data_IF_457811545157
#
_entry.id   IF_457811545157
#
_cell.length_a   1.000
_cell.length_b   1.000
_cell.length_c   1.000
_cell.angle_alpha   90.00
_cell.angle_beta   90.00
_cell.angle_gamma   90.00
#
_symmetry.space_group_name_H-M   'P 1'
#
loop_
_entity.id
_entity.type
_entity.pdbx_description
1 polymer ?
#
# COMPACT_ATOMS: atom_id res chain seq x y z
N UNK A 1 5.21 -12.08 -13.61
CA UNK A 1 4.30 -11.35 -12.70
C UNK A 1 3.92 -11.52 -11.75
N UNK A 2 4.24 -11.09 -10.18
CA UNK A 2 3.70 -11.51 -8.75
C UNK A 2 2.47 -11.15 -8.95
N UNK A 3 1.63 -12.12 -8.76
CA UNK A 3 -0.06 -11.97 -9.03
C UNK A 3 -0.40 -10.90 -7.69
N UNK A 4 -0.45 -9.28 -7.34
CA UNK A 4 -0.40 -9.27 -5.94
C UNK A 4 -1.75 -8.48 -6.07
N UNK A 5 -2.24 -8.44 -5.24
CA UNK A 5 -3.53 -8.60 -4.60
C UNK A 5 -4.02 -6.86 -4.64
N UNK A 6 -3.17 -5.96 -4.94
CA UNK A 6 -3.83 -4.37 -5.34
C UNK A 6 -4.49 -4.52 -6.74
N UNK A 7 -3.49 -5.14 -7.46
CA UNK A 7 -4.08 -5.67 -9.32
C UNK A 7 -5.50 -6.54 -9.09
N UNK A 8 -5.33 -7.14 -8.54
CA UNK A 8 -6.55 -8.31 -8.45
C UNK A 8 -7.67 -7.01 -7.87
N UNK A 9 -7.94 -6.29 -6.95
CA UNK A 9 -8.61 -5.16 -6.20
C UNK A 9 -8.76 -3.79 -6.90
N UNK A 10 -7.48 -3.58 -8.05
CA UNK A 10 -7.72 -2.35 -8.45
C UNK A 10 -8.89 -2.04 -10.13
N UNK A 11 -9.23 -3.57 -10.40
CA UNK A 11 -10.22 -3.83 -11.48
C UNK A 11 -11.90 -3.62 -10.34
N UNK A 12 -11.78 -3.74 -9.34
CA UNK A 12 -13.14 -3.46 -8.63
C UNK A 12 -12.88 -2.74 -7.58
N UNK A 13 -12.37 -1.50 -8.44
CA UNK A 13 -12.23 -0.52 -7.79
C UNK A 13 -13.59 1.11 -7.68
N UNK A 14 -14.56 0.51 -8.74
CA UNK A 14 -15.80 1.08 -8.76
C UNK A 14 -16.40 0.36 -7.53
N UNK A 15 -16.84 -0.69 -7.25
CA UNK A 15 -17.22 -1.58 -6.21
C UNK A 15 -16.67 -0.81 -5.05
N UNK A 16 -15.22 -0.83 -4.71
CA UNK A 16 -14.54 -1.06 -3.81
C UNK A 16 -14.84 1.19 -3.52
N UNK A 17 -15.22 1.84 -4.58
CA UNK A 17 -15.67 3.26 -4.43
C UNK A 17 -17.15 3.05 -3.82
N UNK A 18 -17.81 2.26 -3.96
CA UNK A 18 -19.23 2.12 -3.23
C UNK A 18 -19.23 1.62 -1.98
N UNK A 19 -18.81 0.75 -2.00
CA UNK A 19 -18.27 0.30 -0.51
C UNK A 19 -17.16 1.72 1.00
N UNK A 20 -16.76 2.24 0.39
CA UNK A 20 -16.12 3.73 0.71
C UNK A 20 -17.24 4.54 1.06
N UNK A 21 -17.78 4.25 0.07
CA UNK A 21 -19.43 5.72 0.19
C UNK A 21 -20.48 5.13 1.27
N UNK A 22 -20.43 3.35 1.52
CA UNK A 22 -20.91 2.93 2.61
C UNK A 22 -20.59 3.01 3.61
N UNK A 23 -19.33 3.25 3.59
CA UNK A 23 -18.23 3.31 5.41
C UNK A 23 -17.92 2.33 5.10
N UNK A 24 -18.01 0.73 5.04
CA UNK A 24 -17.53 -0.19 4.77
C UNK A 24 -16.08 -0.76 4.60
N UNK A 25 -15.63 0.38 3.72
CA UNK A 25 -13.82 0.19 3.36
C UNK A 25 -13.60 1.48 3.42
N UNK A 26 -12.63 2.05 4.50
CA UNK A 26 -11.65 3.14 4.57
C UNK A 26 -11.10 3.70 2.72
N UNK A 27 -11.07 4.67 2.55
CA UNK A 27 -11.14 5.72 1.34
C UNK A 27 -9.43 5.41 0.93
N UNK A 28 -8.63 5.12 2.49
CA UNK A 28 -7.03 4.89 1.92
C UNK A 28 -6.48 3.76 1.41
N UNK A 29 -7.53 2.83 2.25
CA UNK A 29 -7.25 1.27 2.35
C UNK A 29 -6.58 0.78 1.05
N UNK A 30 -6.92 1.41 -0.40
CA UNK A 30 -6.70 0.44 -1.34
C UNK A 30 -5.18 1.01 -1.87
N UNK A 31 -5.02 2.39 -1.54
CA UNK A 31 -3.68 3.51 -1.63
C UNK A 31 -2.65 2.56 -0.58
N UNK A 32 -3.23 1.91 0.89
CA UNK A 32 -2.56 1.14 1.75
C UNK A 32 -1.65 -0.08 1.59
N UNK A 33 -2.42 -0.57 0.79
CA UNK A 33 -2.03 -2.41 -0.05
C UNK A 33 -1.26 -2.18 -0.62
N UNK A 34 -1.73 -1.00 -1.88
CA UNK A 34 -0.70 -0.55 -2.94
C UNK A 34 1.17 -0.17 -2.61
N UNK A 35 0.83 0.30 -1.49
CA UNK A 35 1.81 1.10 -0.76
C UNK A 35 2.83 -0.29 0.10
N UNK A 36 1.88 -1.47 0.67
CA UNK A 36 2.65 -2.34 1.37
C UNK A 36 3.07 -3.35 0.08
N UNK A 37 2.27 -3.82 -1.01
CA UNK A 37 3.08 -4.57 -1.89
C UNK A 37 4.42 -3.65 -2.61
N UNK A 38 4.42 -2.71 -2.83
CA UNK A 38 5.35 -2.16 -3.09
C UNK A 38 6.36 -1.82 -2.48
N UNK A 39 6.58 -1.65 -1.45
CA UNK A 39 7.40 -2.04 -0.32
C UNK A 39 8.42 -3.48 0.03
N UNK A 40 7.28 -4.10 -0.49
CA UNK A 40 7.56 -5.42 -0.02
C UNK A 40 8.06 -6.31 -1.52
N UNK A 41 8.00 -5.51 -2.74
CA UNK A 41 8.70 -5.83 -4.07
C UNK A 41 10.21 -5.35 -4.44
N UNK A 42 10.25 -4.68 -3.25
CA UNK A 42 11.73 -3.93 -3.64
C UNK A 42 13.15 -4.97 -3.07
N UNK A 43 13.97 -4.57 -3.90
CA UNK A 43 14.99 -5.56 -3.08
C UNK A 43 15.06 -6.34 -2.11
N UNK A 44 15.30 -7.53 -1.59
CA UNK A 44 15.58 -7.79 -0.21
C UNK A 44 16.80 -7.41 0.48
N UNK A 45 17.60 -7.11 -0.15
CA UNK A 45 19.21 -6.56 0.03
C UNK A 45 18.94 -4.86 0.19
N UNK A 46 18.37 -4.21 -0.34
CA UNK A 46 17.81 -3.11 -0.20
C UNK A 46 17.38 -3.09 1.54
N UNK A 47 18.18 -1.79 2.06
CA UNK A 47 17.62 -1.34 3.56
C UNK A 47 16.81 -0.96 4.11
N UNK A 48 16.20 -1.48 4.85
CA UNK A 48 15.01 -1.16 5.55
C UNK A 48 14.28 0.08 5.45
N UNK A 49 14.86 1.06 6.08
CA UNK A 49 15.03 2.11 6.05
C UNK A 49 14.77 2.64 4.78
N UNK A 50 15.79 2.82 3.84
CA UNK A 50 15.76 2.93 2.25
C UNK A 50 14.53 2.47 1.40
N UNK A 51 14.38 1.16 1.72
CA UNK A 51 12.36 1.28 1.09
C UNK A 51 11.48 2.29 1.49
N UNK A 52 11.74 2.59 3.00
CA UNK A 52 10.36 3.55 3.20
C UNK A 52 10.65 5.15 2.82
N UNK A 53 12.04 5.27 2.43
CA UNK A 53 12.27 6.29 1.76
C UNK A 53 11.81 6.59 -0.08
N UNK A 54 12.06 5.31 -0.71
CA UNK A 54 12.19 5.16 -2.04
C UNK A 54 10.50 5.73 -2.36
N UNK A 55 9.69 4.53 -1.43
CA UNK A 55 8.29 4.41 -1.68
C UNK A 55 7.46 5.77 -1.28
N UNK A 56 8.30 6.39 -0.57
CA UNK A 56 7.75 8.31 0.21
C UNK A 56 8.22 8.89 -0.99
N UNK A 57 9.09 9.08 -1.43
CA UNK A 57 9.21 9.57 -2.71
C UNK A 57 8.28 9.55 -4.27
N UNK A 58 8.23 8.36 -3.99
CA UNK A 58 7.19 7.69 -5.16
C UNK A 58 6.03 8.45 -4.75
N UNK A 59 5.55 8.07 -3.59
CA UNK A 59 3.87 8.28 -3.12
C UNK A 59 3.75 9.81 -3.03
N UNK A 60 4.71 10.34 -2.84
CA UNK A 60 4.92 11.88 -2.01
C UNK A 60 4.25 12.06 -0.93
N UNK A 61 4.76 10.98 -0.11
CA UNK A 61 4.44 11.46 1.14
C UNK A 61 5.53 10.72 2.41
N UNK A 62 5.32 11.26 3.93
CA UNK A 62 6.95 10.76 4.31
C UNK A 62 7.34 10.02 4.33
N UNK A 63 8.65 9.38 5.01
CA UNK A 63 8.85 7.52 4.90
C UNK A 63 8.50 7.27 6.33
N UNK A 64 7.79 8.11 7.57
CA UNK A 64 7.66 7.69 8.82
C UNK A 64 6.10 7.68 8.40
N UNK A 65 5.02 7.68 7.56
CA UNK A 65 3.46 7.59 7.12
C UNK A 65 4.02 5.91 6.00
N UNK A 66 4.46 6.21 5.29
CA UNK A 66 5.09 4.45 4.65
C UNK A 66 4.96 3.60 5.59
N UNK A 67 6.33 3.75 7.13
CA UNK A 67 6.73 2.60 7.80
C UNK A 67 5.33 2.51 8.58
N UNK A 68 4.57 3.80 8.91
CA UNK A 68 3.19 3.18 9.49
C UNK A 68 2.12 2.58 8.95
N UNK A 69 1.87 2.46 7.85
CA UNK A 69 0.96 1.86 6.70
C UNK A 69 1.92 0.36 6.82
N UNK A 70 2.93 0.16 6.50
CA UNK A 70 3.56 -1.02 6.18
C UNK A 70 3.64 -1.99 7.71
N UNK A 71 3.77 -1.29 9.13
CA UNK A 71 3.63 -1.67 10.10
C UNK A 71 2.58 -2.22 10.91
N UNK A 72 0.89 -1.34 9.76
CA UNK A 72 -0.29 -1.36 10.22
C UNK A 72 -0.51 -2.84 9.73
N UNK A 73 -0.35 -2.62 8.28
CA UNK A 73 -0.75 -3.62 7.92
C UNK A 73 -0.08 -5.15 7.78
N UNK A 74 1.10 -5.31 8.35
CA UNK A 74 1.84 -6.18 9.03
C UNK A 74 1.74 -6.86 10.01
N UNK A 75 1.15 -6.44 10.41
CA UNK A 75 0.55 -6.86 12.42
C UNK A 75 -1.18 -7.94 12.48
N UNK A 76 -1.69 -7.64 10.84
CA UNK A 76 -3.02 -8.28 10.94
C UNK A 76 -2.86 -9.60 10.07
#
# INVERSE_FOLDING_TARGET
MVNMLYTKLKHRSKTIKELTLLGVVSPNWLRDIRIFESFHALPEDLCVYCKYEVIADQEGISSERVKHIVLKLGRE
#
